data_IF_601858359599
#
_entry.id   IF_601858359599
#
_cell.length_a   1.000
_cell.length_b   1.000
_cell.length_c   1.000
_cell.angle_alpha   90.00
_cell.angle_beta   90.00
_cell.angle_gamma   90.00
#
_symmetry.space_group_name_H-M   'P 1'
#
loop_
_entity.id
_entity.type
_entity.pdbx_description
1 polymer ?
#
# COMPACT_ATOMS: atom_id res chain seq x y z
N UNK A 1 -8.65 6.53 27.46
CA UNK A 1 -9.38 6.04 26.21
C UNK A 1 -8.33 5.02 25.46
N UNK A 2 -8.83 4.18 25.26
CA UNK A 2 -8.50 2.91 24.33
C UNK A 2 -7.70 3.71 22.55
N UNK A 3 -6.70 3.09 22.28
CA UNK A 3 -6.25 3.78 21.19
C UNK A 3 -6.32 2.19 20.05
N UNK A 4 -6.40 2.51 19.26
CA UNK A 4 -6.47 1.54 18.03
C UNK A 4 -5.65 1.39 17.44
N UNK A 5 -4.67 0.73 16.91
CA UNK A 5 -3.67 0.41 15.99
C UNK A 5 -3.33 -0.66 15.31
N UNK A 6 -3.08 -0.62 13.82
CA UNK A 6 -3.14 -2.02 13.31
C UNK A 6 -1.79 -1.92 12.38
N UNK A 7 -0.49 -2.57 12.21
CA UNK A 7 0.71 -2.98 10.91
C UNK A 7 0.02 -3.93 10.07
N UNK A 8 -0.46 -3.54 9.13
CA UNK A 8 -1.20 -4.79 8.10
C UNK A 8 -0.19 -5.12 6.72
N UNK A 9 -0.13 -6.15 6.28
CA UNK A 9 0.36 -6.90 5.29
C UNK A 9 -0.80 -6.06 4.16
N UNK A 10 -0.28 -5.98 3.00
CA UNK A 10 -1.39 -5.77 2.11
C UNK A 10 -0.64 -6.31 0.86
N UNK A 11 -1.78 -7.05 -0.46
CA UNK A 11 -1.62 -7.76 -1.55
C UNK A 11 -0.39 -6.57 -2.28
N UNK A 12 0.39 -7.31 -3.07
CA UNK A 12 1.43 -6.55 -3.97
C UNK A 12 0.79 -6.15 -5.26
N UNK A 13 1.66 -4.59 -5.44
CA UNK A 13 0.12 -4.04 -6.20
C UNK A 13 1.61 -2.95 -7.27
N UNK A 14 1.35 -2.62 -8.48
CA UNK A 14 2.30 -1.45 -8.97
C UNK A 14 0.92 -0.06 -9.40
N UNK A 15 1.41 0.83 -8.85
CA UNK A 15 0.39 1.86 -8.01
C UNK A 15 0.97 2.71 -9.22
N UNK A 16 0.05 2.82 -10.07
CA UNK A 16 0.61 3.69 -11.24
C UNK A 16 -0.24 4.93 -10.71
N UNK A 17 -0.49 6.45 -11.43
CA UNK A 17 -0.89 7.63 -11.43
C UNK A 17 -2.18 7.47 -10.48
N UNK A 18 -2.64 7.18 -11.41
CA UNK A 18 -4.67 7.11 -10.97
C UNK A 18 -4.81 6.52 -9.81
N UNK A 19 -4.04 5.34 -9.53
CA UNK A 19 -4.09 4.62 -8.61
C UNK A 19 -3.54 5.24 -7.27
N UNK A 20 -2.67 6.20 -7.76
CA UNK A 20 -1.89 6.98 -6.23
C UNK A 20 -2.78 7.84 -5.87
N UNK A 21 -3.66 8.84 -6.84
CA UNK A 21 -4.47 9.85 -6.79
C UNK A 21 -5.94 8.93 -6.02
N UNK A 22 -6.42 7.84 -6.50
CA UNK A 22 -7.29 7.43 -5.86
C UNK A 22 -6.79 6.73 -4.45
N UNK A 23 -5.66 6.41 -4.05
CA UNK A 23 -5.19 6.30 -2.91
C UNK A 23 -5.64 7.48 -2.07
N UNK A 24 -4.82 8.90 -2.23
CA UNK A 24 -4.76 10.04 -1.86
C UNK A 24 -6.51 10.19 -1.42
N UNK A 25 -7.11 9.91 -2.21
CA UNK A 25 -8.53 10.39 -2.03
C UNK A 25 -9.07 9.53 -0.72
N UNK A 26 -8.98 7.88 -0.43
CA UNK A 26 -9.16 7.06 0.13
C UNK A 26 -8.53 7.47 1.47
N UNK A 27 -7.05 7.75 1.51
CA UNK A 27 -6.61 8.44 3.14
C UNK A 27 -7.52 9.70 3.63
N UNK A 28 -7.46 10.45 2.55
CA UNK A 28 -7.84 11.65 3.11
C UNK A 28 -9.68 11.78 3.47
N UNK A 29 -10.49 10.89 2.98
CA UNK A 29 -11.81 10.78 3.20
C UNK A 29 -12.27 10.92 4.91
N UNK A 30 -12.72 11.34 4.96
CA UNK A 30 -13.53 12.02 6.23
C UNK A 30 -12.25 13.02 7.30
N UNK A 31 -11.22 13.61 6.52
CA UNK A 31 -10.34 14.34 7.39
C UNK A 31 -10.87 15.70 6.87
N UNK A 32 -10.73 16.23 8.17
CA UNK A 32 -10.90 17.80 8.07
C UNK A 32 -9.95 18.33 7.36
N UNK A 33 -9.87 19.88 6.50
CA UNK A 33 -8.84 19.92 5.34
C UNK A 33 -8.22 20.48 6.40
N UNK A 34 -6.62 20.54 5.90
CA UNK A 34 -5.81 20.95 7.13
C UNK A 34 -3.85 20.98 6.44
N UNK A 35 -3.45 22.03 6.20
CA UNK A 35 -2.72 21.98 5.28
C UNK A 35 -1.15 20.74 5.82
N UNK A 36 -1.38 20.32 6.80
CA UNK A 36 0.33 19.11 6.95
C UNK A 36 -1.19 17.83 7.18
N UNK A 37 -1.95 17.24 6.72
CA UNK A 37 -2.70 16.21 6.61
C UNK A 37 -2.46 15.38 5.63
N UNK A 38 -2.00 15.56 4.96
CA UNK A 38 -0.99 14.87 4.30
C UNK A 38 -0.08 15.05 3.67
N UNK A 39 1.00 13.64 3.25
CA UNK A 39 2.11 13.45 2.75
C UNK A 39 2.58 12.68 2.02
N UNK A 40 3.55 12.87 0.91
CA UNK A 40 3.63 11.53 -0.18
C UNK A 40 5.06 11.84 -0.42
N UNK A 41 5.70 10.83 0.00
CA UNK A 41 7.27 10.52 -0.48
C UNK A 41 7.18 9.32 -1.22
N UNK A 42 8.19 10.03 -2.21
CA UNK A 42 8.45 8.68 -3.06
C UNK A 42 9.83 8.55 -3.56
N UNK A 43 10.47 7.30 -3.61
CA UNK A 43 12.51 7.59 -3.38
C UNK A 43 12.61 7.17 -5.19
N UNK A 44 13.75 7.95 -5.45
CA UNK A 44 14.05 7.78 -7.05
C UNK A 44 15.81 7.50 -7.18
N UNK A 45 16.15 6.23 -7.03
CA UNK A 45 17.78 5.90 -6.81
C UNK A 45 18.07 6.42 -5.01
N UNK A 46 19.31 7.85 -5.33
CA UNK A 46 19.53 7.89 -4.06
C UNK A 46 18.67 9.22 -3.68
N UNK A 47 17.82 9.84 -4.12
CA UNK A 47 17.05 10.87 -4.02
C UNK A 47 15.83 10.63 -3.54
N UNK A 48 15.07 11.16 -2.11
CA UNK A 48 13.81 11.26 -1.71
C UNK A 48 13.34 12.70 -2.36
N UNK A 49 12.08 12.57 -2.55
CA UNK A 49 11.01 13.43 -3.31
C UNK A 49 9.70 13.48 -2.25
N UNK A 50 9.42 14.72 -1.72
CA UNK A 50 8.47 14.72 -0.71
C UNK A 50 7.14 15.73 -1.33
N UNK A 51 6.22 15.73 -1.32
CA UNK A 51 4.77 16.47 -1.41
C UNK A 51 3.89 16.69 -0.93
N UNK A 52 2.82 17.77 -0.98
CA UNK A 52 1.86 17.53 -0.27
C UNK A 52 0.50 16.77 -0.95
N UNK A 53 0.68 16.82 -1.84
CA UNK A 53 -0.77 15.60 -2.95
C UNK A 53 0.16 15.11 -3.86
N UNK A 54 -0.34 14.01 -4.15
CA UNK A 54 0.19 12.95 -5.31
C UNK A 54 0.52 13.75 -6.65
N UNK A 55 -0.46 14.75 -7.19
CA UNK A 55 -0.46 15.71 -8.11
C UNK A 55 1.08 16.36 -8.13
N UNK A 56 1.54 16.97 -7.05
CA UNK A 56 2.66 17.53 -7.10
C UNK A 56 3.97 16.62 -7.14
N UNK A 57 3.74 15.66 -6.44
CA UNK A 57 5.15 14.55 -6.65
C UNK A 57 4.88 14.38 -7.86
N UNK A 58 3.89 13.52 -8.50
CA UNK A 58 4.31 13.60 -10.04
C UNK A 58 4.90 14.45 -11.43
N UNK A 59 4.25 15.49 -10.49
CA UNK A 59 4.72 16.54 -11.39
C UNK A 59 6.40 16.80 -11.32
N UNK A 60 6.86 16.87 -10.29
CA UNK A 60 8.06 16.78 -9.10
C UNK A 60 8.79 15.44 -10.09
N UNK A 61 8.64 14.47 -10.18
CA UNK A 61 9.31 13.31 -10.79
C UNK A 61 9.38 13.20 -12.39
N UNK A 62 8.86 13.87 -12.98
CA UNK A 62 9.09 14.25 -14.56
C UNK A 62 9.13 13.14 -15.25
N UNK A 63 8.46 12.25 -14.49
CA UNK A 63 8.32 10.88 -15.36
C UNK A 63 9.50 9.56 -15.13
N UNK A 64 9.99 9.83 -13.83
CA UNK A 64 10.99 9.23 -13.39
C UNK A 64 9.89 7.83 -12.88
N UNK A 65 10.45 6.86 -12.48
CA UNK A 65 9.59 5.87 -11.47
C UNK A 65 10.56 5.30 -10.42
N UNK A 66 9.61 5.77 -9.54
CA UNK A 66 10.10 5.65 -8.29
C UNK A 66 10.34 3.98 -7.57
N UNK A 67 11.22 3.82 -6.29
CA UNK A 67 11.53 2.70 -6.13
C UNK A 67 10.55 2.17 -5.19
N UNK A 68 10.00 3.33 -4.41
CA UNK A 68 9.13 3.18 -3.36
C UNK A 68 8.28 4.68 -2.83
N UNK A 69 6.89 4.14 -2.99
CA UNK A 69 6.43 5.31 -2.45
C UNK A 69 5.45 5.23 -1.37
N UNK A 70 5.21 6.16 -0.36
CA UNK A 70 4.80 6.48 0.97
C UNK A 70 4.04 7.71 0.87
N UNK A 71 2.46 7.38 1.34
CA UNK A 71 1.47 8.14 1.46
C UNK A 71 0.97 8.15 3.01
N UNK A 72 0.85 9.26 4.05
CA UNK A 72 0.72 9.31 5.03
C UNK A 72 -0.41 10.13 5.01
N UNK A 73 -1.25 10.26 5.63
CA UNK A 73 -2.57 10.76 6.27
C UNK A 73 -2.82 11.40 7.63
N UNK A 74 -2.80 12.51 8.50
CA UNK A 74 -2.70 12.76 9.56
C UNK A 74 -3.92 13.48 10.30
N UNK A 75 -5.11 12.97 11.29
CA UNK A 75 -5.70 13.95 11.53
C UNK A 75 -5.40 14.63 13.40
N UNK A 76 -5.54 16.20 12.83
CA UNK A 76 -4.65 16.84 14.03
C UNK A 76 -6.21 17.59 15.12
N UNK A 77 -6.11 17.40 15.93
CA UNK A 77 -7.07 18.11 17.17
C UNK A 77 -5.83 18.48 18.27
N UNK A 78 -5.75 20.46 17.64
CA UNK A 78 -4.79 20.88 19.12
C UNK A 78 -3.54 20.23 18.27
N UNK A 79 -2.95 19.68 19.27
CA UNK A 79 -1.96 18.90 19.41
C UNK A 79 -1.66 17.83 19.53
N UNK A 80 -2.73 16.89 19.26
CA UNK A 80 -2.90 15.28 19.32
C UNK A 80 -3.27 14.93 18.20
N UNK A 81 -2.33 13.95 17.55
CA UNK A 81 -2.89 12.97 16.27
C UNK A 81 -3.92 11.90 16.96
N UNK A 82 -5.42 12.01 16.47
CA UNK A 82 -6.41 11.91 16.67
C UNK A 82 -6.51 10.47 16.01
N UNK A 83 -5.91 9.91 14.34
CA UNK A 83 -6.13 9.15 13.86
C UNK A 83 -5.20 9.42 12.87
N UNK A 84 -4.69 8.38 12.02
CA UNK A 84 -3.96 8.23 10.76
C UNK A 84 -3.39 6.86 10.06
N UNK A 85 -3.28 6.98 8.79
CA UNK A 85 -3.19 6.28 7.97
C UNK A 85 -1.38 6.18 7.13
N UNK A 86 -0.78 5.27 7.14
CA UNK A 86 0.31 5.34 6.22
C UNK A 86 0.24 4.14 5.19
N UNK A 87 0.44 3.64 4.09
CA UNK A 87 0.53 3.36 3.23
C UNK A 87 1.65 3.26 2.62
N UNK A 88 3.13 2.55 2.76
CA UNK A 88 3.97 2.15 2.10
C UNK A 88 3.65 1.00 0.98
N UNK A 89 4.36 1.57 -0.03
CA UNK A 89 4.20 0.77 -1.24
C UNK A 89 5.49 0.21 -2.17
N UNK A 90 6.23 -1.04 -2.62
CA UNK A 90 7.18 -0.77 -3.16
C UNK A 90 6.76 -2.08 -4.35
N UNK A 91 7.46 -2.40 -4.71
CA UNK A 91 7.32 -3.25 -6.42
C UNK A 91 7.26 -4.68 -6.28
N UNK A 92 7.27 -5.30 -5.28
CA UNK A 92 7.30 -6.60 -4.76
C UNK A 92 6.20 -7.02 -3.20
N UNK A 93 6.16 -5.47 -1.88
CA UNK A 93 5.42 -6.04 -1.28
C UNK A 93 4.73 -4.18 -0.78
N UNK A 94 3.60 -4.44 -0.04
CA UNK A 94 2.99 -3.39 0.43
C UNK A 94 2.27 -3.40 1.80
N UNK A 95 2.57 -2.53 2.62
CA UNK A 95 1.42 -2.20 3.81
C UNK A 95 1.15 -1.18 4.13
N UNK A 96 -0.02 -1.53 5.28
CA UNK A 96 -0.17 -0.11 5.75
C UNK A 96 -0.20 -0.31 7.02
N UNK A 97 -0.18 0.90 7.92
CA UNK A 97 -0.18 1.44 9.06
C UNK A 97 -1.91 2.22 9.82
N UNK A 98 -3.01 1.47 10.55
CA UNK A 98 -3.79 2.55 10.80
C UNK A 98 -3.75 3.18 12.13
N UNK A 99 -3.95 3.76 12.77
CA UNK A 99 -4.24 4.29 14.30
C UNK A 99 -5.55 5.15 14.46
N UNK A 100 -6.33 5.35 15.43
CA UNK A 100 -6.89 6.29 15.86
C UNK A 100 -7.69 5.93 16.78
N UNK A 101 -8.78 7.10 17.09
CA UNK A 101 -9.57 6.55 18.83
C UNK A 101 -10.43 6.05 18.21
N UNK A 102 -11.73 6.57 17.44
CA UNK A 102 -12.91 5.78 16.83
C UNK A 102 -12.67 4.44 16.00
N UNK A 103 -12.72 3.30 16.49
CA UNK A 103 -13.21 1.83 16.61
C UNK A 103 -13.85 2.07 14.98
N UNK A 104 -15.11 2.30 14.82
CA UNK A 104 -15.76 2.22 13.24
C UNK A 104 -15.22 3.38 12.39
N UNK A 105 -14.19 4.30 12.50
CA UNK A 105 -13.73 4.94 11.68
C UNK A 105 -12.06 3.77 11.33
N UNK A 106 -11.78 3.63 12.68
CA UNK A 106 -10.35 2.55 12.07
C UNK A 106 -10.46 1.50 11.24
N UNK A 107 -12.08 0.67 12.17
CA UNK A 107 -12.11 -0.83 11.09
C UNK A 107 -12.42 -0.26 9.90
N UNK A 108 -13.15 0.95 9.46
CA UNK A 108 -13.39 1.18 7.85
C UNK A 108 -12.85 1.84 7.18
N UNK A 109 -11.83 2.66 7.41
CA UNK A 109 -10.59 2.48 7.27
C UNK A 109 -9.52 1.49 6.06
N UNK A 110 -9.15 0.31 7.33
CA UNK A 110 -8.61 -0.63 7.22
C UNK A 110 -9.38 -1.78 6.12
N UNK A 111 -10.32 -1.57 6.00
CA UNK A 111 -10.80 -2.06 4.88
C UNK A 111 -11.14 -1.29 3.59
N UNK A 112 -11.23 -0.08 3.77
CA UNK A 112 -11.12 0.43 2.09
C UNK A 112 -9.67 0.27 1.74
N UNK A 113 -8.32 0.50 2.47
CA UNK A 113 -7.18 0.51 2.16
C UNK A 113 -7.20 -1.29 1.58
N UNK A 114 -7.18 -2.45 2.15
CA UNK A 114 -7.53 -3.79 1.81
C UNK A 114 -7.84 -3.65 0.37
N UNK A 115 -9.64 -3.38 0.10
CA UNK A 115 -10.52 -3.70 -0.28
C UNK A 115 -9.92 -2.79 -2.09
N UNK A 116 -9.14 -1.64 -1.85
CA UNK A 116 -8.26 -0.89 -2.87
C UNK A 116 -7.00 -1.95 -3.16
N UNK A 117 -6.72 -2.35 -2.88
CA UNK A 117 -5.26 -3.30 -3.00
C UNK A 117 -5.63 -4.49 -3.19
N UNK A 118 -7.15 -5.12 -3.16
CA UNK A 118 -7.55 -6.18 -3.83
C UNK A 118 -7.81 -6.16 -5.23
N UNK A 119 -8.87 -4.49 -5.11
CA UNK A 119 -9.07 -4.24 -6.32
C UNK A 119 -8.33 -4.34 -7.60
N UNK A 120 -6.97 -3.05 -7.30
CA UNK A 120 -6.02 -2.88 -8.52
C UNK A 120 -4.74 -4.42 -8.03
N UNK A 121 -4.89 -5.37 -7.81
CA UNK A 121 -3.98 -6.42 -8.42
C UNK A 121 -3.37 -6.65 -9.62
N UNK A 122 -2.01 -6.64 -9.69
CA UNK A 122 -1.75 -6.94 -11.12
C UNK A 122 -2.04 -8.33 -11.10
N UNK A 123 -2.16 -8.71 -13.05
CA UNK A 123 -2.67 -9.71 -13.27
C UNK A 123 -2.10 -10.52 -13.28
N UNK A 124 -0.94 -10.97 -12.46
CA UNK A 124 -0.23 -12.17 -11.86
C UNK A 124 -0.85 -12.93 -11.24
N UNK A 125 -2.40 -12.73 -10.83
CA UNK A 125 -3.05 -13.87 -10.51
C UNK A 125 -3.62 -14.52 -11.32
N UNK A 126 -3.90 -14.38 -12.74
CA UNK A 126 -4.15 -15.32 -13.73
C UNK A 126 -3.19 -16.07 -14.63
N UNK A 127 -2.00 -15.59 -13.86
CA UNK A 127 -0.41 -16.08 -14.28
C UNK A 127 0.41 -17.43 -12.80
N UNK A 128 -0.66 -17.91 -12.47
CA UNK A 128 -0.47 -19.56 -12.19
C UNK A 128 -0.65 -20.55 -12.98
N UNK A 129 0.67 -20.95 -13.63
CA UNK A 129 0.54 -22.02 -14.33
C UNK A 129 0.26 -22.90 -13.08
N UNK A 130 -1.37 -23.92 -13.49
CA UNK A 130 -0.93 -25.10 -12.46
C UNK A 130 0.51 -25.62 -12.48
N UNK A 131 1.32 -25.16 -11.86
CA UNK A 131 2.48 -26.39 -11.31
C UNK A 131 1.67 -27.64 -10.72
N UNK A 132 1.92 -28.94 -11.41
CA UNK A 132 1.55 -29.80 -10.70
C UNK A 132 2.90 -30.54 -10.50
N UNK A 133 3.06 -30.94 -9.00
CA UNK A 133 3.91 -31.20 -8.21
C UNK A 133 4.24 -32.68 -9.23
N UNK A 134 4.96 -32.13 -10.04
CA UNK A 134 5.69 -33.89 -11.13
C UNK A 134 7.23 -33.79 -10.28
N UNK A 135 7.35 -34.14 -9.67
CA UNK A 135 8.43 -34.29 -9.23
C UNK A 135 8.36 -34.69 -7.43
N UNK A 136 8.38 -36.25 -7.78
CA UNK A 136 8.45 -37.38 -6.97
C UNK A 136 8.30 -38.99 -6.89
N UNK A 137 8.75 -40.00 -7.36
CA UNK A 137 8.49 -41.19 -7.28
C UNK A 137 7.78 -41.66 -8.30
N UNK A 138 8.20 -42.60 -9.34
CA UNK A 138 9.27 -44.12 -8.48
C UNK A 138 10.36 -44.10 -9.19
N UNK A 139 11.44 -44.88 -8.12
CA UNK A 139 12.31 -45.86 -7.68
C UNK A 139 12.05 -47.08 -8.39
N UNK A 140 13.14 -47.98 -8.71
CA UNK A 140 13.67 -49.47 -9.05
C UNK A 140 12.56 -50.19 -10.21
N UNK A 141 12.91 -51.02 -11.13
CA UNK A 141 13.98 -51.80 -11.00
C UNK A 141 14.49 -52.16 -12.44
N UNK A 142 15.94 -52.20 -11.90
CA UNK A 142 16.64 -53.43 -13.16
C UNK A 142 15.89 -54.85 -13.55
N UNK A 143 16.14 -55.16 -14.81
CA UNK A 143 17.10 -56.22 -14.65
C UNK A 143 17.69 -56.44 -16.06
N UNK A 144 18.99 -56.75 -16.11
CA UNK A 144 19.90 -57.28 -17.18
C UNK A 144 19.15 -58.49 -17.84
N UNK A 145 19.13 -58.50 -19.07
CA UNK A 145 19.64 -59.85 -19.84
C UNK A 145 19.73 -59.44 -21.68
#
# INVERSE_FOLDING_TARGET
MSEFRKLQALPPNRLDSRALEELEAILLQDFAPCDDAFEVTAEVGDKRVVARSVGELLSRLGGAEPQSVRLRALDWRETNITRGATVEAYPLWAQCQVHGLDEAWFRGKLHQIDEFFRRNRPWYGLARPLLPFAIGGVVATSPRL
#
